data_IF_744225126156
#
_entry.id   IF_744225126156
#
_cell.length_a   1.000
_cell.length_b   1.000
_cell.length_c   1.000
_cell.angle_alpha   90.00
_cell.angle_beta   90.00
_cell.angle_gamma   90.00
#
_symmetry.space_group_name_H-M   'P 1'
#
loop_
_entity.id
_entity.type
_entity.pdbx_description
1 polymer ?
#
# COMPACT_ATOMS: atom_id res chain seq x y z
N UNK A 1 24.05 -10.85 -10.09
CA UNK A 1 22.99 -9.80 -9.76
C UNK A 1 22.66 -9.09 -9.09
N UNK A 2 22.58 -8.08 -8.85
CA UNK A 2 22.19 -7.16 -7.58
C UNK A 2 20.74 -7.42 -7.85
N UNK A 3 20.53 -8.12 -6.45
CA UNK A 3 19.17 -7.88 -6.04
C UNK A 3 18.42 -6.71 -5.52
N UNK A 4 16.99 -6.57 -6.10
CA UNK A 4 16.47 -5.52 -5.09
C UNK A 4 14.87 -5.68 -5.55
N UNK A 5 14.35 -5.15 -4.03
CA UNK A 5 12.78 -5.52 -3.30
C UNK A 5 12.22 -3.96 -3.59
N UNK A 6 11.01 -3.70 -4.35
CA UNK A 6 10.02 -2.70 -3.86
C UNK A 6 8.54 -3.50 -3.49
N UNK A 7 8.84 -2.99 -2.26
CA UNK A 7 7.53 -2.96 -2.00
C UNK A 7 6.20 -1.97 -2.22
N UNK A 8 5.30 -2.01 -2.86
CA UNK A 8 4.42 -1.32 -3.12
C UNK A 8 3.26 -1.55 -1.90
N UNK A 9 3.04 -0.75 -1.25
CA UNK A 9 1.97 0.02 0.00
C UNK A 9 1.34 1.14 -0.67
N UNK A 10 0.73 1.45 -0.12
CA UNK A 10 -0.51 2.86 0.21
C UNK A 10 -0.05 3.51 0.81
N UNK A 11 -0.31 5.10 0.49
CA UNK A 11 -0.69 6.48 1.32
C UNK A 11 -1.29 6.34 2.68
N UNK A 12 -2.14 5.84 2.53
CA UNK A 12 -3.44 5.19 3.56
C UNK A 12 -2.96 4.39 4.69
N UNK A 13 -1.76 3.60 4.58
CA UNK A 13 -1.35 2.58 5.13
C UNK A 13 -1.18 3.06 6.98
N UNK A 14 -0.98 3.75 7.06
CA UNK A 14 -0.47 4.67 8.33
C UNK A 14 -1.75 5.92 9.12
N UNK A 15 -3.20 5.52 8.79
CA UNK A 15 -4.21 6.36 8.65
C UNK A 15 -4.00 7.59 10.02
N UNK A 16 -3.64 7.42 10.90
CA UNK A 16 -3.35 8.25 12.37
C UNK A 16 -1.98 9.44 12.12
N UNK A 17 -2.04 9.12 10.91
CA UNK A 17 -0.27 9.91 10.69
C UNK A 17 -1.35 11.13 9.56
N UNK A 18 -1.40 12.12 9.80
CA UNK A 18 -2.00 13.24 8.94
C UNK A 18 -0.82 13.65 8.03
N UNK A 19 0.23 13.30 7.92
CA UNK A 19 1.11 13.52 6.90
C UNK A 19 2.12 12.66 6.99
N UNK A 20 2.09 12.29 5.70
CA UNK A 20 3.13 10.36 5.51
C UNK A 20 4.40 11.01 4.83
N UNK A 21 5.70 10.46 5.69
CA UNK A 21 6.83 10.76 5.52
C UNK A 21 7.67 9.81 4.58
N UNK A 22 9.14 9.78 4.42
CA UNK A 22 9.93 9.27 3.92
C UNK A 22 10.40 8.45 5.43
N UNK A 23 9.71 8.06 5.85
CA UNK A 23 10.26 7.53 7.54
C UNK A 23 9.69 5.76 7.21
N UNK A 24 10.67 5.08 7.96
CA UNK A 24 9.78 3.62 8.24
C UNK A 24 8.62 4.09 9.82
N UNK A 25 7.25 3.58 10.36
CA UNK A 25 6.40 3.75 11.17
C UNK A 25 6.54 2.14 11.69
N UNK A 26 5.74 2.21 13.14
CA UNK A 26 5.33 1.33 14.09
C UNK A 26 4.32 0.71 13.17
N UNK A 27 4.53 -0.90 12.84
CA UNK A 27 2.90 -1.06 12.39
C UNK A 27 1.83 -1.19 13.93
N UNK A 28 0.38 -1.09 13.67
CA UNK A 28 -0.54 -1.65 14.35
C UNK A 28 -0.72 -2.98 15.26
N UNK A 29 -0.05 -3.53 14.73
CA UNK A 29 0.14 -4.68 15.51
C UNK A 29 1.47 -5.62 15.09
N UNK A 30 2.18 -6.48 15.79
CA UNK A 30 3.21 -7.49 15.91
C UNK A 30 2.44 -8.48 14.22
N UNK A 31 3.55 -8.30 13.27
CA UNK A 31 3.40 -8.65 12.04
C UNK A 31 3.24 -10.43 12.54
N UNK A 32 4.16 -11.33 13.10
CA UNK A 32 4.26 -12.30 12.68
C UNK A 32 2.99 -13.15 13.67
N UNK A 33 3.16 -12.01 14.67
CA UNK A 33 1.45 -13.01 15.82
C UNK A 33 0.59 -13.27 15.03
N UNK A 34 -0.05 -11.57 14.28
CA UNK A 34 -0.81 -11.73 13.26
C UNK A 34 -1.02 -12.93 11.78
N UNK A 35 0.35 -13.30 11.73
CA UNK A 35 0.28 -14.65 10.76
C UNK A 35 -0.01 -15.70 11.76
N UNK A 36 0.61 -15.63 12.66
CA UNK A 36 0.27 -16.96 13.65
C UNK A 36 -1.09 -17.40 13.93
N UNK A 37 -1.93 -15.75 14.69
CA UNK A 37 -3.25 -15.97 14.75
C UNK A 37 -4.00 -16.76 13.36
N UNK A 38 -3.62 -16.07 12.00
CA UNK A 38 -4.66 -16.13 10.80
C UNK A 38 -4.24 -17.39 10.26
N UNK A 39 -2.87 -18.42 10.63
CA UNK A 39 -2.79 -19.85 10.21
C UNK A 39 -3.45 -20.66 11.28
N UNK A 40 -3.54 -20.14 12.91
CA UNK A 40 -3.99 -21.42 13.39
C UNK A 40 -5.21 -21.49 13.40
N UNK A 41 -6.06 -20.25 13.49
CA UNK A 41 -7.40 -20.19 13.79
C UNK A 41 -8.40 -20.58 12.98
N UNK A 42 -9.54 -21.51 13.03
CA UNK A 42 -10.20 -21.41 12.01
C UNK A 42 -10.92 -20.42 11.35
N UNK A 43 -11.90 -20.15 10.19
CA UNK A 43 -11.82 -19.04 9.51
C UNK A 43 -13.15 -18.08 10.47
N UNK A 44 -14.02 -19.23 11.11
CA UNK A 44 -15.23 -18.85 11.88
C UNK A 44 -14.76 -18.10 12.82
N UNK A 45 -13.37 -18.21 13.82
CA UNK A 45 -13.42 -17.61 14.88
C UNK A 45 -12.50 -16.59 14.84
N UNK A 46 -12.09 -17.01 13.25
CA UNK A 46 -10.86 -15.56 12.96
C UNK A 46 -11.76 -14.46 12.33
N UNK A 47 -13.08 -14.64 11.43
CA UNK A 47 -13.73 -13.55 11.63
C UNK A 47 -14.55 -12.98 12.91
N UNK A 48 -14.67 -13.46 13.88
CA UNK A 48 -15.04 -13.14 14.66
C UNK A 48 -13.88 -11.84 15.92
N UNK A 49 -12.75 -12.50 15.22
CA UNK A 49 -11.59 -11.75 16.28
C UNK A 49 -11.28 -10.35 14.99
N UNK A 50 -11.59 -10.90 14.29
CA UNK A 50 -10.82 -9.60 13.10
C UNK A 50 -11.24 -8.34 13.27
N UNK A 51 -12.41 -7.78 13.83
CA UNK A 51 -12.68 -6.12 14.33
C UNK A 51 -11.80 -5.79 15.82
N UNK A 52 -11.23 -6.27 16.50
CA UNK A 52 -10.26 -6.54 17.35
C UNK A 52 -8.95 -6.56 17.01
N UNK A 53 -8.41 -7.56 15.85
CA UNK A 53 -7.31 -7.42 15.30
C UNK A 53 -6.90 -6.43 14.72
N UNK A 54 -7.70 -5.39 13.80
CA UNK A 54 -7.45 -4.38 12.69
C UNK A 54 -7.47 -2.96 13.44
N UNK A 55 -8.34 -2.83 15.09
CA UNK A 55 -7.46 -2.00 16.02
C UNK A 55 -8.00 -0.68 14.76
N UNK A 56 -7.68 -0.03 14.55
CA UNK A 56 -8.13 1.51 14.04
C UNK A 56 -7.74 1.55 12.47
N UNK A 57 -7.85 0.23 11.68
CA UNK A 57 -7.46 0.54 10.41
C UNK A 57 -8.94 0.05 10.14
N UNK A 58 -9.40 0.66 8.62
CA UNK A 58 -10.82 0.88 8.42
C UNK A 58 -11.27 -0.19 7.82
N UNK A 59 -9.96 -1.38 7.52
CA UNK A 59 -10.52 -1.93 6.41
C UNK A 59 -8.80 -3.12 6.60
N UNK A 60 -9.65 -5.04 5.87
CA UNK A 60 -8.18 -5.75 6.31
C UNK A 60 -7.17 -5.45 5.14
N UNK A 61 -7.46 -4.34 3.99
CA UNK A 61 -6.55 -4.30 3.14
C UNK A 61 -5.17 -3.00 3.65
N UNK A 62 -5.79 -2.34 4.52
CA UNK A 62 -5.30 -1.03 4.89
C UNK A 62 -4.26 -1.61 5.94
N UNK A 63 -4.68 -2.77 7.31
CA UNK A 63 -4.44 -3.51 7.99
C UNK A 63 -2.88 -4.30 7.34
N UNK A 64 -3.30 -5.06 6.54
CA UNK A 64 -2.22 -5.82 5.48
C UNK A 64 -0.87 -5.07 4.82
N UNK A 65 -1.24 -3.66 4.71
CA UNK A 65 -0.27 -2.83 3.95
C UNK A 65 0.62 -2.57 5.25
N UNK A 66 -0.28 -1.83 6.15
CA UNK A 66 0.28 -1.28 7.38
C UNK A 66 1.39 -2.70 8.02
N UNK A 67 0.87 -3.71 8.44
CA UNK A 67 2.03 -4.89 8.82
C UNK A 67 2.74 -5.21 7.78
N UNK A 68 2.69 -5.08 6.51
CA UNK A 68 3.50 -5.69 5.24
C UNK A 68 5.25 -4.22 5.11
N UNK A 69 4.86 -3.15 5.61
CA UNK A 69 5.55 -2.48 5.83
C UNK A 69 6.54 -2.54 6.93
N UNK A 70 6.25 -3.59 8.20
CA UNK A 70 6.55 -3.79 9.67
C UNK A 70 7.68 -4.89 8.91
N UNK A 71 7.17 -5.72 8.43
CA UNK A 71 8.07 -7.07 7.38
C UNK A 71 9.26 -6.37 6.77
N UNK A 72 9.19 -5.25 5.94
CA UNK A 72 9.80 -4.97 4.76
C UNK A 72 11.41 -4.37 5.76
N UNK A 73 10.66 -3.25 6.91
CA UNK A 73 11.80 -2.88 7.26
C UNK A 73 12.37 -4.04 8.75
N UNK A 74 11.96 -4.67 9.05
CA UNK A 74 12.69 -5.57 9.92
C UNK A 74 13.76 -6.71 8.58
N UNK A 75 13.36 -6.76 7.54
CA UNK A 75 14.27 -7.59 6.77
C UNK A 75 15.49 -6.44 5.98
N UNK A 76 15.00 -4.86 6.18
CA UNK A 76 15.70 -3.78 5.76
C UNK A 76 17.47 -3.86 5.91
N UNK A 77 17.01 -5.21 6.56
CA UNK A 77 19.11 -5.09 7.26
C UNK A 77 19.40 -5.63 6.10
N UNK A 78 18.93 -7.05 5.77
CA UNK A 78 19.22 -8.46 5.32
C UNK A 78 19.13 -8.57 3.87
N UNK A 79 17.85 -7.65 3.63
CA UNK A 79 17.31 -7.11 2.09
C UNK A 79 17.74 -5.50 1.37
N UNK A 80 18.38 -5.37 0.01
CA UNK A 80 18.27 -4.11 -0.61
C UNK A 80 16.55 -4.11 -0.62
N UNK A 81 16.27 -3.03 0.14
CA UNK A 81 14.46 -2.93 0.01
C UNK A 81 14.21 -1.34 -0.23
N UNK A 82 12.76 -1.22 -0.67
CA UNK A 82 12.74 0.13 -0.40
C UNK A 82 10.99 0.07 -0.41
N UNK A 83 9.88 0.90 0.11
CA UNK A 83 8.66 0.98 0.23
C UNK A 83 8.25 2.03 -0.40
N UNK A 84 7.41 1.84 -1.22
CA UNK A 84 6.74 2.61 -2.74
C UNK A 84 4.96 3.07 -2.22
N UNK A 85 4.88 4.11 -1.58
CA UNK A 85 2.98 4.69 -1.05
C UNK A 85 2.28 5.32 -2.26
N UNK A 86 2.16 4.91 -2.90
CA UNK A 86 1.28 5.70 -3.85
C UNK A 86 -0.19 5.75 -3.05
N UNK A 87 -0.45 7.34 -3.62
CA UNK A 87 -2.42 7.33 -3.10
C UNK A 87 -3.00 6.35 -4.33
N UNK A 88 -4.54 6.87 -4.44
CA UNK A 88 -5.52 6.62 -5.27
C UNK A 88 -4.56 6.38 -6.49
N UNK A 89 -4.21 5.07 -6.85
CA UNK A 89 -4.29 5.34 -8.69
C UNK A 89 -5.28 5.48 -9.51
N UNK A 90 -4.98 6.28 -10.16
CA UNK A 90 -5.69 6.82 -11.13
C UNK A 90 -5.51 6.26 -12.83
N UNK A 91 -5.98 5.55 -13.65
CA UNK A 91 -6.08 5.76 -14.94
C UNK A 91 -4.85 6.70 -15.48
N UNK A 92 -4.17 5.86 -16.55
CA UNK A 92 -2.63 6.05 -17.37
C UNK A 92 -2.93 7.70 -17.78
N UNK A 93 -1.89 8.64 -17.41
CA UNK A 93 -2.02 10.26 -17.54
C UNK A 93 -1.57 9.79 -19.25
N UNK A 94 -0.49 9.36 -19.19
CA UNK A 94 0.12 9.28 -20.92
C UNK A 94 0.67 7.55 -21.50
N UNK A 95 1.00 7.06 -20.47
CA UNK A 95 1.88 5.39 -21.15
C UNK A 95 0.87 4.19 -20.38
N UNK A 96 0.92 3.54 -20.60
CA UNK A 96 0.95 3.13 -22.50
C UNK A 96 0.22 3.76 -23.19
N UNK A 97 -1.14 3.89 -22.31
CA UNK A 97 -2.34 4.39 -23.40
C UNK A 97 -2.93 5.68 -22.54
N UNK A 98 -2.83 6.59 -22.85
CA UNK A 98 -4.01 7.91 -21.95
C UNK A 98 -5.50 7.02 -21.50
N UNK A 99 -5.80 7.25 -20.33
CA UNK A 99 -6.63 6.48 -19.73
C UNK A 99 -6.78 4.85 -19.28
N UNK A 100 -5.66 4.18 -20.01
CA UNK A 100 -6.15 2.50 -19.74
C UNK A 100 -5.56 2.96 -18.14
N UNK A 101 -6.28 1.49 -17.82
CA UNK A 101 -6.51 0.88 -16.24
C UNK A 101 -6.79 -1.05 -16.41
N UNK A 102 -6.37 -0.83 -15.59
CA UNK A 102 -6.36 -2.36 -15.29
C UNK A 102 -7.83 -3.13 -14.41
N UNK A 103 -8.40 -2.26 -13.83
CA UNK A 103 -9.64 -2.62 -13.65
C UNK A 103 -10.23 -1.20 -12.91
N UNK A 104 -11.57 -1.31 -12.49
CA UNK A 104 -12.32 -0.38 -12.24
C UNK A 104 -13.26 -0.11 -10.57
N UNK A 105 -12.07 -0.82 -9.93
CA UNK A 105 -12.31 -0.79 -8.62
C UNK A 105 -12.24 0.34 -7.84
N UNK A 106 -13.10 1.16 -6.77
CA UNK A 106 -13.56 1.91 -5.43
C UNK A 106 -13.81 2.95 -6.48
N UNK A 107 -12.78 3.91 -6.40
CA UNK A 107 -13.43 5.30 -7.25
C UNK A 107 -13.84 5.36 -8.70
N UNK A 108 -12.73 4.72 -9.07
CA UNK A 108 -12.76 4.65 -11.01
C UNK A 108 -14.31 4.04 -11.51
N UNK A 109 -14.93 3.09 -10.33
CA UNK A 109 -16.01 2.76 -10.85
C UNK A 109 -17.32 3.74 -10.25
N UNK A 110 -16.80 4.69 -9.41
CA UNK A 110 -17.91 5.78 -9.24
C UNK A 110 -18.08 6.77 -10.09
N UNK A 111 -16.58 7.62 -11.00
CA UNK A 111 -16.77 7.89 -11.87
C UNK A 111 -17.10 7.99 -13.01
N UNK A 112 -17.01 6.08 -13.45
CA UNK A 112 -17.68 5.74 -14.44
C UNK A 112 -19.22 5.79 -14.45
N UNK A 113 -19.46 5.23 -13.23
CA UNK A 113 -20.76 5.22 -13.19
C UNK A 113 -21.64 6.29 -13.07
N UNK A 114 -21.29 7.42 -12.92
CA UNK A 114 -21.46 8.93 -12.89
C UNK A 114 -21.22 9.65 -14.31
N UNK A 115 -20.36 9.54 -14.89
CA UNK A 115 -20.13 10.18 -16.05
C UNK A 115 -21.26 8.94 -17.57
N UNK A 116 -21.67 8.00 -16.91
CA UNK A 116 -22.50 7.23 -17.71
C UNK A 116 -24.15 7.18 -17.43
N UNK A 117 -24.46 8.68 -15.86
CA UNK A 117 -25.77 8.30 -15.69
C UNK A 117 -26.19 7.54 -15.28
N UNK A 118 -25.03 6.63 -14.46
CA UNK A 118 -26.13 5.07 -14.01
C UNK A 118 -26.18 5.59 -12.47
N UNK A 119 -25.14 6.40 -11.99
CA UNK A 119 -25.48 6.88 -10.24
C UNK A 119 -25.18 8.30 -10.10
N UNK A 120 -26.23 8.91 -10.20
CA UNK A 120 -27.17 10.14 -9.94
C UNK A 120 -26.72 10.72 -8.59
N UNK A 121 -26.35 9.88 -8.01
CA UNK A 121 -26.14 10.36 -6.40
C UNK A 121 -24.95 9.75 -5.56
N UNK A 122 -23.91 10.46 -4.92
CA UNK A 122 -22.54 9.87 -4.49
C UNK A 122 -22.50 10.24 -2.75
N UNK A 123 -22.68 9.62 -1.97
CA UNK A 123 -22.93 10.44 -0.65
C UNK A 123 -20.95 10.65 0.00
N UNK A 124 -20.68 11.72 -0.27
CA UNK A 124 -19.34 12.21 0.02
C UNK A 124 -19.08 13.48 1.18
N UNK A 125 -18.26 13.56 1.88
CA UNK A 125 -17.96 14.10 2.82
C UNK A 125 -17.32 15.45 2.26
N UNK A 126 -17.57 16.70 2.00
CA UNK A 126 -17.00 17.96 2.00
C UNK A 126 -15.59 17.92 2.52
N UNK A 127 -15.29 18.01 3.31
CA UNK A 127 -13.74 17.55 3.91
C UNK A 127 -12.47 16.77 3.71
N UNK A 128 -13.20 15.85 2.70
CA UNK A 128 -12.16 14.54 2.25
C UNK A 128 -10.91 15.34 1.46
N UNK A 129 -10.15 15.43 1.46
CA UNK A 129 -8.90 15.36 0.54
C UNK A 129 -8.53 14.24 -0.33
N UNK A 130 -9.07 13.92 -1.57
CA UNK A 130 -8.48 12.70 -2.30
C UNK A 130 -7.35 12.81 -3.11
N UNK A 131 -6.11 12.37 -2.44
CA UNK A 131 -5.26 12.31 -3.34
C UNK A 131 -4.58 11.25 -4.13
N UNK A 132 -4.64 11.83 -5.20
CA UNK A 132 -4.78 10.29 -6.32
C UNK A 132 -3.82 10.91 -7.47
N UNK A 133 -2.95 9.74 -8.17
CA UNK A 133 -1.49 9.33 -8.68
C UNK A 133 -2.27 8.34 -10.00
N UNK A 134 -1.77 9.23 -11.52
CA UNK A 134 -1.80 8.11 -12.25
C UNK A 134 -0.98 6.88 -12.19
N UNK A 135 -1.33 5.87 -12.90
CA UNK A 135 -0.66 4.52 -13.03
C UNK A 135 0.79 4.50 -13.41
N UNK A 136 0.66 5.10 -14.37
CA UNK A 136 1.99 5.23 -15.42
C UNK A 136 2.79 6.15 -14.56
N UNK A 137 2.88 7.01 -13.86
CA UNK A 137 3.67 7.80 -12.46
C UNK A 137 4.36 7.20 -11.45
N UNK A 138 3.58 6.18 -11.69
CA UNK A 138 4.29 5.37 -10.36
C UNK A 138 4.19 4.26 -10.68
N UNK A 139 4.70 3.21 -12.16
CA UNK A 139 5.26 2.29 -12.46
C UNK A 139 6.92 2.66 -12.44
N UNK A 140 6.79 4.36 -13.02
CA UNK A 140 8.26 5.08 -13.26
C UNK A 140 9.08 4.72 -11.90
N UNK A 141 7.92 5.20 -10.91
CA UNK A 141 8.76 5.46 -9.97
C UNK A 141 9.10 4.20 -9.42
N UNK A 142 8.44 3.08 -9.76
CA UNK A 142 8.66 1.68 -9.17
C UNK A 142 10.05 1.76 -9.89
N UNK A 143 10.33 1.89 -11.16
CA UNK A 143 10.84 1.32 -12.18
C UNK A 143 12.75 1.78 -11.54
N UNK A 144 12.25 3.39 -11.49
CA UNK A 144 13.31 4.20 -10.65
C UNK A 144 14.01 3.82 -9.42
N UNK A 145 13.31 3.51 -8.18
CA UNK A 145 13.32 2.82 -7.33
C UNK A 145 14.42 1.59 -7.53
N UNK A 146 13.70 0.50 -8.07
CA UNK A 146 14.14 -0.42 -8.09
C UNK A 146 15.86 -0.61 -8.59
N UNK A 147 15.97 0.36 -9.86
CA UNK A 147 17.36 0.64 -10.34
C UNK A 147 18.18 1.42 -9.26
N UNK A 148 17.68 2.24 -8.54
CA UNK A 148 18.54 2.60 -7.90
C UNK A 148 19.15 2.12 -6.99
N UNK A 149 17.91 1.35 -5.99
CA UNK A 149 18.60 0.39 -5.15
C UNK A 149 19.08 -0.88 -5.49
N UNK A 150 19.35 -1.65 -6.91
CA UNK A 150 19.85 -1.94 -7.38
C UNK A 150 21.41 -1.81 -7.80
N UNK A 151 21.76 -0.69 -7.80
CA UNK A 151 23.04 0.09 -8.02
C UNK A 151 23.82 0.15 -6.79
N UNK A 152 22.80 0.44 -5.42
CA UNK A 152 23.34 0.46 -4.06
C UNK A 152 24.23 -1.11 -3.87
N UNK A 153 25.53 -1.07 -3.88
CA UNK A 153 26.28 -1.77 -2.96
C UNK A 153 26.06 -2.12 -1.73
N UNK A 154 25.31 -3.57 -1.37
CA UNK A 154 24.84 -3.88 0.02
C UNK A 154 26.05 -4.01 0.93
N UNK A 155 26.15 -3.30 1.96
CA UNK A 155 27.44 -3.58 3.12
C UNK A 155 26.74 -4.40 3.94
N UNK A 156 27.28 -5.76 4.13
CA UNK A 156 26.65 -6.81 4.93
C UNK A 156 27.44 -5.84 6.34
N UNK A 157 26.52 -5.12 7.36
CA UNK A 157 26.65 -4.23 8.50
C UNK A 157 27.53 -5.53 9.21
N UNK A 158 28.85 -4.99 9.65
CA UNK A 158 29.79 -6.27 10.34
C UNK A 158 29.73 -5.92 11.51
N UNK A 159 28.93 -7.21 12.10
CA UNK A 159 28.49 -6.87 13.32
C UNK A 159 29.73 -7.33 14.19
N UNK A 160 30.35 -6.17 15.42
CA UNK A 160 31.52 -6.35 16.31
C UNK A 160 30.90 -6.99 17.12
#
# INVERSE_FOLDING_TARGET
MSKALVYVSTAFAHINEPLIEEKPYVPIANWQEMIDIAEKLDEHTLNIFTAKCLGYAPNTYIFSKNLSEGIIHDYSSSLPCAIIRPSIVTPALKEPIPGWLDNIYGPIGLFIGGGKGLIRVACCTKSVNQNAVPVDIVIKAILVTAWKLGLTKYAKKQIY
#
